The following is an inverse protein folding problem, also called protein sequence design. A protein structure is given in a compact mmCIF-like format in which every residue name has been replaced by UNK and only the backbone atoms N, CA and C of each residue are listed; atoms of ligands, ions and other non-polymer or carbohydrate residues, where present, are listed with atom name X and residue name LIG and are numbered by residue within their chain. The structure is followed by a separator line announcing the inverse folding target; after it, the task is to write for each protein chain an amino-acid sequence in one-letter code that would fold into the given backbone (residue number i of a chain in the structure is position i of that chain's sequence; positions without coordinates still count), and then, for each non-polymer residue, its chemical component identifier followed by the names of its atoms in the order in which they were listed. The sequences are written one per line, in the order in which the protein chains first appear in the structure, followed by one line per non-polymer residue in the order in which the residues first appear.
data_IF_596336591199
#
_entry.id   IF_596336591199
#
_cell.length_a   1.000
_cell.length_b   1.000
_cell.length_c   1.000
_cell.angle_alpha   90.00
_cell.angle_beta   90.00
_cell.angle_gamma   90.00
#
_symmetry.space_group_name_H-M   'P 1'
#
loop_
_entity.id
_entity.type
_entity.pdbx_description
1 polymer ?
#
# COMPACT_ATOMS: atom_id res chain seq x y z
N UNK A 1 5.49 -92.25 18.51
CA UNK A 1 5.15 -91.21 17.37
C UNK A 1 4.37 -89.98 17.94
N UNK A 2 4.48 -88.62 17.21
CA UNK A 2 4.38 -87.89 17.54
C UNK A 2 4.45 -86.48 19.00
N UNK A 3 5.72 -86.02 18.15
CA UNK A 3 5.69 -84.85 19.22
C UNK A 3 4.42 -83.73 19.45
N UNK A 4 4.41 -83.02 20.13
CA UNK A 4 3.97 -81.09 19.77
C UNK A 4 4.05 -80.31 20.96
N UNK A 5 4.82 -79.15 20.88
CA UNK A 5 4.88 -78.25 21.44
C UNK A 5 4.09 -77.28 22.21
N UNK A 6 4.32 -76.27 22.87
CA UNK A 6 3.29 -75.63 23.52
C UNK A 6 3.03 -74.23 22.70
N UNK A 7 1.32 -74.26 22.41
CA UNK A 7 1.14 -73.08 21.58
C UNK A 7 1.50 -71.27 22.47
N UNK A 8 2.25 -70.83 22.03
CA UNK A 8 2.50 -69.42 22.85
C UNK A 8 1.03 -68.75 22.38
N UNK A 9 0.41 -68.19 23.32
CA UNK A 9 -0.44 -67.25 22.98
C UNK A 9 0.06 -65.67 22.82
N UNK A 10 0.22 -65.37 21.19
CA UNK A 10 0.22 -63.85 21.35
C UNK A 10 -0.38 -62.55 21.76
N UNK A 11 0.66 -62.23 22.21
CA UNK A 11 0.08 -60.67 23.10
C UNK A 11 -0.94 -59.46 22.20
N UNK A 12 -1.55 -59.70 22.20
CA UNK A 12 -2.33 -58.73 21.09
C UNK A 12 -2.41 -57.29 21.27
N UNK A 13 -0.90 -56.68 21.34
CA UNK A 13 -1.33 -55.18 21.54
C UNK A 13 -1.36 -54.85 20.23
N UNK A 14 -2.44 -54.17 19.61
CA UNK A 14 -3.12 -53.08 19.11
C UNK A 14 -2.14 -51.67 18.73
N UNK A 15 -1.15 -51.80 17.98
CA UNK A 15 -0.16 -50.76 17.66
C UNK A 15 -1.44 -48.92 17.97
N UNK A 16 -1.92 -48.33 18.66
CA UNK A 16 -2.17 -47.14 18.70
C UNK A 16 -1.50 -46.27 17.43
N UNK A 17 -2.28 -46.66 16.10
CA UNK A 17 -2.09 -45.30 15.22
C UNK A 17 -2.93 -44.37 15.39
N UNK A 18 -2.49 -43.73 16.29
CA UNK A 18 -3.69 -42.15 16.78
C UNK A 18 -2.28 -41.36 16.45
N UNK A 19 -1.86 -40.35 16.37
CA UNK A 19 -1.00 -39.01 16.32
C UNK A 19 0.18 -38.63 14.97
N UNK A 20 -0.09 -38.94 13.29
CA UNK A 20 0.29 -38.51 12.38
C UNK A 20 -0.31 -37.90 11.81
N UNK A 21 -1.59 -37.75 11.80
CA UNK A 21 -2.58 -36.39 10.28
C UNK A 21 -2.50 -35.58 11.22
N UNK A 22 -2.75 -35.46 12.55
CA UNK A 22 -2.57 -34.04 13.11
C UNK A 22 -2.16 -32.63 12.82
N UNK A 23 -0.64 -33.21 12.91
CA UNK A 23 0.41 -32.78 12.88
C UNK A 23 0.85 -31.49 11.83
N UNK A 24 0.44 -31.98 10.52
CA UNK A 24 -0.01 -31.72 8.93
C UNK A 24 -0.70 -30.75 8.49
N UNK A 25 -1.61 -31.01 9.65
CA UNK A 25 -2.72 -29.82 9.34
C UNK A 25 -2.78 -28.27 10.50
N UNK A 26 -1.99 -28.19 11.27
CA UNK A 26 -1.57 -27.40 12.20
C UNK A 26 -0.40 -26.63 11.00
N UNK A 27 0.26 -27.04 10.16
CA UNK A 27 1.57 -26.31 9.56
C UNK A 27 1.11 -25.55 8.50
N UNK A 28 -0.39 -25.88 7.97
CA UNK A 28 -0.73 -24.98 6.64
C UNK A 28 -1.94 -23.71 6.68
N UNK A 29 -1.80 -23.40 8.63
CA UNK A 29 -2.54 -22.08 8.97
C UNK A 29 -1.91 -21.12 9.09
N UNK A 30 -0.35 -21.23 9.42
CA UNK A 30 0.41 -20.31 9.08
C UNK A 30 0.84 -19.27 8.64
N UNK A 31 0.89 -19.16 7.08
CA UNK A 31 0.67 -18.21 5.88
C UNK A 31 -0.51 -17.11 5.70
N UNK A 32 0.18 -16.33 7.15
CA UNK A 32 -1.23 -15.10 7.84
C UNK A 32 -0.49 -14.07 6.17
N UNK A 33 -1.21 -14.18 5.13
CA UNK A 33 -0.90 -12.83 3.80
C UNK A 33 -1.17 -11.88 4.53
N UNK A 34 -0.09 -11.00 4.89
CA UNK A 34 -0.59 -9.67 4.73
C UNK A 34 -1.57 -8.59 3.73
N UNK A 35 -2.98 -9.12 3.99
CA UNK A 35 -3.36 -8.26 3.67
C UNK A 35 -3.38 -6.83 3.30
N UNK A 36 -2.64 -6.38 2.03
CA UNK A 36 -2.21 -5.13 2.35
C UNK A 36 -3.71 -4.31 1.59
N UNK A 37 -4.59 -4.11 2.62
CA UNK A 37 -5.96 -3.13 1.83
C UNK A 37 -5.82 -2.12 1.67
N UNK A 38 -6.23 -1.60 0.79
CA UNK A 38 -6.29 0.03 0.37
C UNK A 38 -5.54 1.20 0.34
N UNK A 39 -5.45 2.40 -0.04
CA UNK A 39 -3.55 2.93 -0.22
C UNK A 39 -4.68 4.28 0.41
N UNK A 40 -4.55 5.24 1.21
CA UNK A 40 -5.06 6.45 1.12
C UNK A 40 -4.15 7.64 1.77
N UNK A 41 -5.08 8.60 1.31
CA UNK A 41 -3.94 9.90 1.89
C UNK A 41 -3.91 10.28 3.31
N UNK A 42 -3.03 10.23 3.69
CA UNK A 42 -2.52 10.23 5.03
C UNK A 42 -2.19 12.11 5.39
N UNK A 43 -1.63 12.67 4.46
CA UNK A 43 -1.17 14.04 4.33
C UNK A 43 -0.40 14.56 3.47
N UNK A 44 -0.56 15.89 3.23
CA UNK A 44 0.27 16.70 1.93
C UNK A 44 1.17 17.79 2.31
N UNK A 45 1.95 18.16 1.29
CA UNK A 45 2.64 19.41 1.32
C UNK A 45 2.89 20.06 -0.23
N UNK A 46 1.89 21.28 -0.56
CA UNK A 46 1.60 21.76 0.58
C UNK A 46 0.12 21.44 1.32
N UNK A 47 -0.22 21.31 2.47
CA UNK A 47 -1.22 21.30 3.79
C UNK A 47 -2.43 21.62 2.77
N UNK A 48 -3.72 20.42 2.52
CA UNK A 48 -5.35 20.65 1.98
C UNK A 48 -5.66 22.10 2.32
N UNK A 49 -6.30 22.82 1.22
CA UNK A 49 -6.64 24.68 1.69
C UNK A 49 -5.73 25.16 2.38
N UNK A 50 -4.26 24.95 1.80
CA UNK A 50 -3.39 25.67 2.92
C UNK A 50 -2.98 27.03 1.87
N UNK A 51 -2.68 28.29 2.63
CA UNK A 51 -2.33 29.50 1.59
C UNK A 51 -0.46 29.28 2.17
N UNK A 52 0.23 28.86 1.41
CA UNK A 52 1.42 29.06 1.23
C UNK A 52 2.20 30.82 0.73
N UNK A 53 2.85 31.39 1.73
CA UNK A 53 3.73 32.69 1.59
C UNK A 53 4.78 32.11 0.41
N UNK A 54 4.97 31.20 -0.13
CA UNK A 54 6.46 31.23 -1.01
C UNK A 54 5.95 30.01 -2.08
N UNK A 55 6.17 30.00 -3.41
CA UNK A 55 5.86 29.28 -4.13
C UNK A 55 6.81 27.55 -3.41
N UNK A 56 6.18 26.76 -3.55
CA UNK A 56 6.53 25.45 -3.11
C UNK A 56 7.38 24.71 -4.45
N UNK A 57 8.58 24.32 -4.07
CA UNK A 57 9.04 23.30 -5.47
C UNK A 57 8.72 22.07 -5.89
N UNK A 58 7.68 21.46 -5.11
CA UNK A 58 6.96 20.39 -5.73
C UNK A 58 6.05 20.48 -4.26
N UNK A 59 4.73 19.53 -5.24
CA UNK A 59 3.82 18.49 -4.47
C UNK A 59 4.39 17.03 -3.66
N UNK A 60 4.10 16.76 -2.73
CA UNK A 60 4.07 15.27 -1.83
C UNK A 60 2.74 15.19 -1.32
N UNK A 61 2.00 14.05 -1.58
CA UNK A 61 1.20 13.21 -1.04
C UNK A 61 2.20 11.96 -0.23
N UNK A 62 1.73 12.21 0.88
CA UNK A 62 1.97 10.48 1.70
C UNK A 62 0.54 9.58 2.15
N UNK A 63 0.99 8.25 1.93
CA UNK A 63 -0.25 7.43 1.82
C UNK A 63 -0.04 6.81 2.89
N UNK A 64 -0.93 5.82 3.32
CA UNK A 64 -0.81 4.95 4.57
C UNK A 64 -0.23 3.06 3.95
N UNK A 65 0.14 3.55 2.65
CA UNK A 65 0.74 2.11 2.21
C UNK A 65 1.34 2.51 0.80
N UNK A 66 1.85 1.28 0.25
CA UNK A 66 2.39 1.06 -0.61
C UNK A 66 1.51 1.40 -2.05
N UNK A 67 2.09 2.11 -2.97
CA UNK A 67 1.43 2.36 -4.43
C UNK A 67 2.05 1.48 -5.36
N UNK A 68 1.78 1.25 -6.48
CA UNK A 68 1.71 0.94 -7.64
C UNK A 68 2.62 1.56 -8.49
N UNK A 69 3.82 2.25 -8.40
CA UNK A 69 4.25 3.36 -9.66
C UNK A 69 3.53 3.62 -10.71
N UNK A 70 3.87 2.62 -11.70
CA UNK A 70 2.84 2.60 -12.95
C UNK A 70 2.05 2.94 -13.46
N UNK A 71 0.77 3.17 -11.87
CA UNK A 71 -0.38 3.17 -12.79
C UNK A 71 -1.16 4.53 -11.18
N UNK A 72 0.23 5.25 -11.04
CA UNK A 72 -0.35 6.02 -10.02
C UNK A 72 0.45 7.49 -10.59
N UNK A 73 -0.66 8.56 -10.16
CA UNK A 73 -0.48 9.75 -11.16
C UNK A 73 -1.00 10.52 -10.03
N UNK A 74 -0.06 12.02 -10.72
CA UNK A 74 -0.57 13.18 -9.80
C UNK A 74 -0.61 14.41 -11.01
N UNK A 75 -1.07 15.51 -10.55
CA UNK A 75 -0.90 16.74 -11.57
C UNK A 75 -1.50 17.47 -10.54
N UNK A 76 -0.71 18.92 -11.48
CA UNK A 76 -1.33 20.33 -10.55
C UNK A 76 -1.79 21.45 -11.47
N UNK A 77 -3.06 21.70 -11.45
CA UNK A 77 -3.47 22.81 -12.19
C UNK A 77 -3.99 24.21 -11.49
N UNK A 78 -3.86 24.99 -12.23
CA UNK A 78 -3.92 26.53 -11.97
C UNK A 78 -5.72 26.73 -12.24
N UNK A 79 -5.85 28.07 -11.92
CA UNK A 79 -7.52 28.19 -11.53
C UNK A 79 -8.38 28.34 -12.97
N UNK A 80 -7.37 28.27 -14.50
CA UNK A 80 -7.80 27.97 -15.59
C UNK A 80 -7.86 26.85 -16.31
N UNK A 81 -7.99 25.68 -15.34
CA UNK A 81 -7.97 24.47 -15.84
C UNK A 81 -6.76 23.96 -16.73
N UNK A 82 -5.55 24.71 -16.33
CA UNK A 82 -4.18 24.32 -17.21
C UNK A 82 -3.59 24.31 -16.50
N UNK A 83 -2.74 22.89 -16.87
CA UNK A 83 -1.49 21.87 -16.29
C UNK A 83 -0.30 22.95 -15.96
N UNK A 84 0.02 22.86 -14.55
CA UNK A 84 1.26 23.76 -14.14
C UNK A 84 2.44 22.98 -13.73
N UNK A 85 2.24 22.10 -13.28
CA UNK A 85 3.33 21.00 -12.66
C UNK A 85 4.30 20.82 -14.02
N UNK A 86 5.52 20.41 -13.35
CA UNK A 86 6.84 19.85 -14.57
C UNK A 86 6.87 18.82 -15.34
N UNK A 87 5.78 18.01 -15.06
CA UNK A 87 5.13 16.67 -16.19
C UNK A 87 6.48 15.56 -15.81
N UNK A 88 6.42 15.72 -14.36
CA UNK A 88 7.65 14.14 -13.57
C UNK A 88 6.98 13.46 -12.77
N UNK A 89 5.29 13.50 -12.18
CA UNK A 89 4.68 13.39 -11.22
C UNK A 89 4.89 11.58 -11.28
N UNK A 90 5.38 11.05 -10.28
CA UNK A 90 5.73 9.94 -9.49
C UNK A 90 5.34 9.55 -8.29
N UNK A 91 5.52 7.92 -8.28
CA UNK A 91 5.65 7.78 -6.66
C UNK A 91 7.07 7.58 -6.54
N UNK A 92 7.67 8.01 -4.99
CA UNK A 92 9.17 8.24 -4.85
C UNK A 92 9.92 6.63 -4.83
N UNK A 93 10.81 6.46 -5.71
CA UNK A 93 11.84 5.58 -5.96
C UNK A 93 12.28 4.79 -4.22
N UNK A 94 12.87 5.91 -3.50
CA UNK A 94 13.05 5.51 -2.38
C UNK A 94 12.25 5.55 -0.88
N UNK A 95 11.10 5.54 -1.37
CA UNK A 95 10.10 5.41 -0.29
C UNK A 95 8.62 5.58 -1.21
N UNK A 96 7.74 4.30 -1.41
CA UNK A 96 6.43 3.82 -2.04
C UNK A 96 4.99 4.10 -1.60
N UNK A 97 5.49 5.53 -0.46
CA UNK A 97 4.30 5.80 0.09
C UNK A 97 4.21 6.88 0.00
N UNK A 98 4.72 7.44 -0.68
CA UNK A 98 4.84 9.00 -0.94
C UNK A 98 4.41 9.20 -3.12
N UNK A 99 3.72 10.07 -2.70
CA UNK A 99 3.47 10.72 -4.72
C UNK A 99 4.25 11.87 -4.84
N UNK A 100 4.81 12.35 -5.48
CA UNK A 100 6.02 13.33 -5.59
C UNK A 100 5.50 13.98 -7.09
N UNK A 101 5.11 15.33 -7.53
CA UNK A 101 5.43 16.30 -8.61
C UNK A 101 6.23 17.55 -8.28
N UNK A 102 7.27 17.50 -9.66
CA UNK A 102 7.80 19.03 -9.25
C UNK A 102 7.25 20.41 -9.75
N UNK A 103 7.06 21.26 -8.98
CA UNK A 103 6.87 22.53 -9.63
C UNK A 103 8.05 23.46 -10.27
N UNK A 104 7.22 24.34 -10.97
CA UNK A 104 8.30 25.55 -11.47
C UNK A 104 8.01 27.16 -10.72
N UNK A 105 8.43 27.76 -10.31
CA UNK A 105 8.25 29.16 -9.78
C UNK A 105 6.73 29.12 -10.13
N UNK A 106 5.72 29.14 -9.34
CA UNK A 106 4.60 29.47 -9.59
C UNK A 106 3.75 30.85 -9.18
N UNK A 107 3.26 31.44 -10.05
CA UNK A 107 2.50 32.80 -9.12
C UNK A 107 1.59 32.86 -8.20
N UNK A 108 1.54 34.03 -7.76
CA UNK A 108 0.39 34.33 -6.76
C UNK A 108 -0.84 33.54 -7.16
N UNK A 109 -1.68 32.85 -6.55
CA UNK A 109 -2.95 32.28 -7.71
C UNK A 109 -3.48 30.95 -6.49
N UNK A 110 -4.86 30.44 -7.06
CA UNK A 110 -5.08 29.30 -6.62
C UNK A 110 -4.42 28.15 -7.73
N UNK A 111 -4.33 27.22 -6.39
CA UNK A 111 -3.97 25.50 -7.32
C UNK A 111 -5.02 24.54 -6.85
N UNK A 112 -5.19 23.27 -7.78
CA UNK A 112 -5.56 22.48 -7.71
C UNK A 112 -4.73 21.29 -8.23
N UNK A 113 -4.33 20.39 -6.66
CA UNK A 113 -3.39 18.97 -7.00
C UNK A 113 -4.76 17.91 -7.09
N UNK A 114 -4.52 16.85 -8.54
CA UNK A 114 -5.49 15.85 -8.89
C UNK A 114 -4.00 14.53 -8.75
N UNK A 115 -4.88 13.70 -7.63
CA UNK A 115 -4.23 12.30 -7.95
C UNK A 115 -5.15 11.16 -8.19
N UNK A 116 -4.88 10.09 -8.89
CA UNK A 116 -5.09 8.59 -8.79
C UNK A 116 -3.90 8.02 -8.57
N UNK A 117 -4.07 6.64 -7.64
CA UNK A 117 -3.64 6.25 -7.30
C UNK A 117 -3.28 4.79 -7.29
N UNK A 118 -2.93 3.48 -7.17
CA UNK A 118 -3.68 2.17 -7.64
C UNK A 118 -2.83 1.73 -6.26
N UNK A 119 -3.24 0.76 -5.25
CA UNK A 119 -2.59 0.53 -3.95
C UNK A 119 -1.89 -1.15 -4.92
N UNK A 120 -0.70 -2.05 -3.65
CA UNK A 120 -0.59 -3.23 -4.26
C UNK A 120 -1.23 -4.70 -4.60
N UNK A 121 -2.74 -4.05 -3.90
CA UNK A 121 -4.00 -5.48 -4.36
C UNK A 121 -4.85 -4.87 -5.40
N UNK A 122 -4.26 -3.97 -6.35
CA UNK A 122 -5.35 -3.23 -7.07
C UNK A 122 -5.80 -2.41 -7.09
N UNK A 123 -6.82 -2.24 -5.89
CA UNK A 123 -7.63 -1.13 -5.61
C UNK A 123 -7.17 0.02 -6.01
N UNK A 124 -8.41 0.78 -6.86
CA UNK A 124 -7.70 2.16 -7.20
C UNK A 124 -8.52 3.55 -6.10
N UNK A 125 -7.76 4.32 -5.92
CA UNK A 125 -8.74 5.32 -5.27
C UNK A 125 -7.98 6.67 -5.90
N UNK A 126 -8.54 8.12 -5.88
CA UNK A 126 -8.62 9.03 -6.29
C UNK A 126 -9.50 10.44 -5.65
N UNK A 127 -8.67 11.70 -5.84
CA UNK A 127 -9.26 12.76 -5.77
C UNK A 127 -8.24 13.55 -5.75
N UNK A 128 -8.91 14.94 -4.96
CA UNK A 128 -8.00 16.18 -5.45
C UNK A 128 -8.27 17.33 -4.17
N UNK A 129 -7.09 18.33 -3.94
CA UNK A 129 -7.32 19.03 -3.12
C UNK A 129 -6.67 20.83 -3.71
N UNK A 130 -6.93 21.45 -3.16
CA UNK A 130 -6.62 23.26 -3.37
C UNK A 130 -5.48 23.04 -2.17
N UNK A 131 -4.70 24.29 -2.55
CA UNK A 131 -3.71 24.93 -2.05
C UNK A 131 -4.13 26.27 -2.70
N UNK A 132 -3.40 27.40 -2.13
CA UNK A 132 -2.66 28.87 -2.82
C UNK A 132 -1.57 29.60 -2.34
N UNK A 133 -1.42 29.89 -3.35
CA UNK A 133 0.52 31.26 -3.45
C UNK A 133 -0.47 32.55 -3.23
N UNK A 134 -0.07 32.60 -2.08
CA UNK A 134 0.12 34.10 -1.44
C UNK A 134 0.11 34.84 -0.09
N UNK A 135 0.02 36.18 0.60
CA UNK A 135 0.67 36.49 1.60
C UNK A 135 -0.46 35.93 2.84
N UNK A 136 -0.44 35.21 3.43
CA UNK A 136 -1.61 34.54 4.40
C UNK A 136 -2.51 35.70 4.97
N UNK A 137 -3.42 35.60 5.24
CA UNK A 137 -4.52 36.88 5.87
C UNK A 137 -4.13 37.17 7.21
#
# INVERSE_FOLDING_TARGET
MASWAPKRCRDNRLPRLWSSSTALAVGLLLVATSAWSHVFPDHSEPRVGWTVNKPPAQVRIWFDGVMEPLFSTITVMNADKQRVDAGDGRVNPSDHNILEVSLPSLPLGKYRVFWNVVAHDGHRTEGDFPFSIGPSP
#
